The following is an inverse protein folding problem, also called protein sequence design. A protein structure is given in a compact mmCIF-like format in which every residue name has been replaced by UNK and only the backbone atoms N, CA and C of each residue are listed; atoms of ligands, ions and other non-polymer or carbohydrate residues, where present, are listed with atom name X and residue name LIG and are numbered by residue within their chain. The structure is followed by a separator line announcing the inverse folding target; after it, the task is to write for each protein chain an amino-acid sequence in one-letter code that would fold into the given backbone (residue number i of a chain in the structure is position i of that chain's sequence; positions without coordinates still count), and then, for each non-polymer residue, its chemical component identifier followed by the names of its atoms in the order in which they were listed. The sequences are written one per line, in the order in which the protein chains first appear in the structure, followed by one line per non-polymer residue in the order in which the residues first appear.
data_IF_532829681186
#
_entry.id   IF_532829681186
#
_cell.length_a   1.000
_cell.length_b   1.000
_cell.length_c   1.000
_cell.angle_alpha   90.00
_cell.angle_beta   90.00
_cell.angle_gamma   90.00
#
_symmetry.space_group_name_H-M   'P 1'
#
loop_
_entity.id
_entity.type
_entity.pdbx_description
1 polymer ?
#
# COMPACT_ATOMS: atom_id res chain seq x y z
N UNK A 1 -3.05 52.89 16.50
CA UNK A 1 -2.16 53.04 17.77
C UNK A 1 -1.95 51.48 17.69
N UNK A 2 -1.18 51.36 16.83
CA UNK A 2 -0.22 49.97 16.60
C UNK A 2 -0.12 49.57 18.15
N UNK A 3 -0.10 48.30 18.58
CA UNK A 3 0.18 48.02 20.28
C UNK A 3 2.06 47.45 19.89
N UNK A 4 3.23 47.95 19.45
CA UNK A 4 4.85 47.47 19.95
C UNK A 4 4.48 46.40 21.04
N UNK A 5 4.53 45.20 20.43
CA UNK A 5 4.85 44.25 21.12
C UNK A 5 6.39 44.41 21.52
N UNK A 6 6.06 44.83 23.42
CA UNK A 6 8.03 44.59 24.18
C UNK A 6 8.46 43.52 23.71
N UNK A 7 9.20 44.34 23.06
CA UNK A 7 10.63 42.51 22.90
C UNK A 7 10.62 42.19 24.50
N UNK A 8 10.22 41.10 24.66
CA UNK A 8 10.51 40.50 26.11
C UNK A 8 11.87 39.42 25.86
N UNK A 9 13.01 40.09 26.55
CA UNK A 9 14.17 39.81 26.38
C UNK A 9 13.96 38.75 27.60
N UNK A 10 13.92 37.44 27.24
CA UNK A 10 14.07 36.32 28.04
C UNK A 10 15.92 35.70 29.04
N UNK A 11 15.37 36.14 30.38
CA UNK A 11 16.81 36.38 31.01
C UNK A 11 17.54 34.69 30.72
N UNK A 12 18.66 34.98 31.17
CA UNK A 12 19.97 34.25 30.83
C UNK A 12 19.48 32.56 31.62
N UNK A 13 19.32 32.71 32.30
CA UNK A 13 18.80 31.86 33.53
C UNK A 13 18.04 30.99 32.66
N UNK A 14 17.09 31.09 32.48
CA UNK A 14 15.57 30.71 31.75
C UNK A 14 15.72 30.13 30.31
N UNK A 15 16.66 31.02 29.36
CA UNK A 15 17.19 30.23 28.31
C UNK A 15 18.44 28.65 28.42
N UNK A 16 19.20 29.16 29.75
CA UNK A 16 20.12 27.62 29.57
C UNK A 16 19.14 26.77 30.49
N UNK A 17 17.82 26.73 31.00
CA UNK A 17 17.15 25.84 31.63
C UNK A 17 16.05 25.34 30.47
N UNK A 18 15.67 25.90 29.99
CA UNK A 18 14.97 25.63 28.19
C UNK A 18 16.20 24.65 27.63
N UNK A 19 17.17 25.33 27.26
CA UNK A 19 17.79 24.36 26.42
C UNK A 19 18.10 23.40 26.83
N UNK A 20 18.94 22.92 28.41
CA UNK A 20 18.84 22.13 29.43
C UNK A 20 17.64 20.96 29.47
N UNK A 21 16.31 21.61 29.68
CA UNK A 21 15.31 20.82 29.54
C UNK A 21 14.89 20.17 28.00
N UNK A 22 15.24 20.57 27.34
CA UNK A 22 14.96 20.38 25.84
C UNK A 22 15.67 19.32 25.61
N UNK A 23 17.10 19.44 25.96
CA UNK A 23 18.35 18.07 25.54
C UNK A 23 17.68 17.20 26.25
N UNK A 24 18.02 16.94 27.40
CA UNK A 24 17.63 16.28 28.38
C UNK A 24 15.83 15.09 28.26
N UNK A 25 14.89 16.33 28.07
CA UNK A 25 13.72 15.41 27.16
C UNK A 25 14.34 14.60 25.68
N UNK A 26 14.94 15.02 25.29
CA UNK A 26 15.37 14.17 23.64
C UNK A 26 16.55 13.59 23.96
N UNK A 27 16.95 13.16 25.00
CA UNK A 27 18.15 12.14 25.75
C UNK A 27 16.70 10.91 26.43
N UNK A 28 15.97 11.36 27.03
CA UNK A 28 14.75 10.28 27.15
C UNK A 28 13.89 10.52 26.37
N UNK A 29 14.19 10.64 25.01
CA UNK A 29 12.70 10.36 23.82
C UNK A 29 11.58 10.89 24.18
N UNK A 30 11.09 11.88 25.17
CA UNK A 30 9.86 12.38 25.19
C UNK A 30 10.45 13.61 24.08
N UNK A 31 9.87 13.30 22.84
CA UNK A 31 10.22 14.18 21.73
C UNK A 31 8.77 15.21 21.64
N UNK A 32 7.93 15.26 22.03
CA UNK A 32 6.87 16.27 22.16
C UNK A 32 6.95 17.65 23.41
N UNK A 33 7.83 16.93 24.77
CA UNK A 33 8.10 17.88 25.73
C UNK A 33 9.51 18.37 25.08
N UNK A 34 10.11 17.47 24.14
CA UNK A 34 11.05 18.65 23.96
C UNK A 34 11.13 19.72 22.50
N UNK A 35 9.98 19.04 22.17
CA UNK A 35 9.58 20.75 20.99
C UNK A 35 8.67 21.29 21.79
N UNK A 36 8.23 21.14 23.00
CA UNK A 36 7.85 22.29 23.83
C UNK A 36 8.77 23.11 24.09
N UNK A 37 9.84 22.90 24.82
CA UNK A 37 10.30 23.88 25.21
C UNK A 37 11.64 24.84 23.65
N UNK A 38 11.97 23.80 22.85
CA UNK A 38 12.44 24.19 21.96
C UNK A 38 11.69 25.17 21.12
N UNK A 39 10.33 25.23 20.94
CA UNK A 39 9.22 26.15 20.60
C UNK A 39 9.00 27.27 21.24
N UNK A 40 9.32 27.29 22.52
CA UNK A 40 9.38 28.17 24.17
C UNK A 40 11.01 28.86 23.61
N UNK A 41 12.05 28.71 23.48
CA UNK A 41 13.09 29.14 22.67
C UNK A 41 12.74 30.36 21.55
N UNK A 42 12.25 29.16 20.68
CA UNK A 42 12.22 30.20 19.24
C UNK A 42 10.83 31.42 19.68
N UNK A 43 10.02 30.79 20.08
CA UNK A 43 9.24 32.23 20.80
C UNK A 43 9.68 33.49 21.12
N UNK A 44 11.21 33.40 21.67
CA UNK A 44 12.16 34.27 21.90
C UNK A 44 13.01 34.61 21.60
N UNK A 45 12.89 34.06 19.97
CA UNK A 45 13.68 34.62 18.60
C UNK A 45 15.33 34.01 19.31
N UNK A 46 15.40 32.67 19.91
CA UNK A 46 16.93 32.25 20.39
C UNK A 46 16.59 31.03 19.74
N UNK A 47 16.95 31.20 18.21
CA UNK A 47 17.19 30.50 17.43
C UNK A 47 18.91 30.15 17.13
N UNK A 48 19.32 29.36 17.82
CA UNK A 48 20.44 28.63 17.30
C UNK A 48 20.45 27.08 16.50
N UNK A 49 21.04 26.88 15.68
CA UNK A 49 21.52 25.55 15.35
C UNK A 49 21.30 24.22 16.20
N UNK A 50 21.61 24.50 17.63
CA UNK A 50 21.52 23.26 18.09
C UNK A 50 20.13 23.22 18.53
N UNK A 51 19.29 24.67 18.94
CA UNK A 51 17.84 24.56 18.88
C UNK A 51 17.19 23.96 17.65
N UNK A 52 17.19 24.46 16.31
CA UNK A 52 16.60 23.65 15.50
C UNK A 52 16.93 22.55 15.17
N UNK A 53 18.12 21.78 15.22
CA UNK A 53 18.78 20.54 15.40
C UNK A 53 17.67 19.88 16.14
N UNK A 54 17.59 19.99 17.70
CA UNK A 54 16.98 19.49 18.10
C UNK A 54 15.43 19.21 18.32
N UNK A 55 15.04 20.03 17.68
CA UNK A 55 13.46 20.66 17.18
C UNK A 55 13.47 19.65 16.23
N UNK A 56 14.02 19.62 14.61
CA UNK A 56 14.24 18.40 14.07
C UNK A 56 14.08 17.46 13.99
N UNK A 57 15.36 16.68 15.29
CA UNK A 57 15.11 15.05 15.56
C UNK A 57 14.03 14.61 15.94
N UNK A 58 13.61 15.47 16.43
CA UNK A 58 11.90 15.54 17.44
C UNK A 58 10.40 15.63 16.67
N UNK A 59 10.85 16.19 15.26
CA UNK A 59 10.02 16.18 14.27
C UNK A 59 9.88 14.99 13.53
N UNK A 60 11.12 14.70 13.21
CA UNK A 60 11.55 13.30 12.35
C UNK A 60 10.73 11.82 13.27
N UNK A 61 11.00 11.99 14.53
CA UNK A 61 10.90 10.69 15.11
C UNK A 61 9.27 11.15 15.50
N UNK A 62 9.19 12.12 15.21
CA UNK A 62 7.03 12.34 15.35
C UNK A 62 6.23 12.12 14.17
N UNK A 63 7.27 12.07 12.65
CA UNK A 63 6.50 11.95 11.64
C UNK A 63 5.73 13.20 11.18
N UNK A 64 6.64 14.28 11.81
CA UNK A 64 5.71 15.93 11.24
C UNK A 64 6.54 15.92 10.23
N UNK A 65 7.30 15.89 8.98
CA UNK A 65 7.68 15.51 8.02
C UNK A 65 7.49 17.06 7.24
N UNK A 66 6.35 17.86 6.98
CA UNK A 66 6.34 19.01 6.23
C UNK A 66 6.86 20.52 7.20
N UNK A 67 7.12 20.39 8.74
CA UNK A 67 7.41 21.21 9.66
C UNK A 67 9.01 21.13 9.86
N UNK A 68 9.33 19.54 9.47
CA UNK A 68 10.82 19.18 9.51
C UNK A 68 11.56 19.65 8.00
N UNK A 69 10.87 19.21 7.24
CA UNK A 69 11.21 19.80 6.01
C UNK A 69 11.75 21.28 5.49
N UNK A 70 10.88 22.58 6.46
CA UNK A 70 11.53 23.87 6.21
C UNK A 70 12.11 24.34 7.59
N UNK A 71 12.51 23.08 8.30
CA UNK A 71 13.96 23.64 9.36
C UNK A 71 14.83 22.85 9.02
N UNK A 72 14.92 21.61 8.28
CA UNK A 72 15.96 21.01 7.73
C UNK A 72 16.85 22.05 6.19
N UNK A 73 15.67 22.81 5.37
CA UNK A 73 16.33 23.82 4.69
C UNK A 73 17.00 24.77 4.97
N UNK A 74 16.20 24.89 6.18
CA UNK A 74 16.88 26.06 6.79
C UNK A 74 18.45 26.24 7.71
N UNK A 75 18.40 24.87 7.90
CA UNK A 75 20.04 24.45 8.70
C UNK A 75 21.00 23.67 7.21
N UNK A 76 20.61 23.70 6.17
CA UNK A 76 21.82 23.38 5.27
C UNK A 76 22.06 25.11 4.55
N UNK A 77 21.05 25.96 5.11
CA UNK A 77 21.86 27.21 4.46
C UNK A 77 22.49 27.83 5.35
N UNK A 78 22.52 27.73 7.07
CA UNK A 78 22.73 28.33 8.02
C UNK A 78 23.97 27.76 8.33
N UNK A 79 24.52 26.65 8.05
CA UNK A 79 25.58 25.35 8.74
C UNK A 79 25.88 24.64 7.75
N UNK A 80 27.04 25.38 7.01
CA UNK A 80 28.11 24.84 6.21
C UNK A 80 28.48 23.50 6.70
N UNK A 81 29.00 23.70 7.96
CA UNK A 81 30.33 22.48 8.54
C UNK A 81 29.16 21.30 8.47
N UNK A 82 27.84 21.02 9.01
CA UNK A 82 26.84 20.07 9.14
C UNK A 82 26.27 19.80 7.64
N UNK A 83 26.08 20.78 6.71
CA UNK A 83 25.18 20.86 5.33
C UNK A 83 24.98 19.20 4.60
N UNK A 84 26.18 18.35 4.49
CA UNK A 84 25.78 16.85 4.26
C UNK A 84 24.84 16.32 5.29
N UNK A 85 25.08 16.43 6.72
CA UNK A 85 23.89 15.62 7.54
C UNK A 85 22.61 16.44 7.42
N UNK A 86 22.66 17.93 7.18
CA UNK A 86 21.10 18.33 7.19
C UNK A 86 20.32 17.73 5.55
N UNK A 87 21.41 17.51 4.41
CA UNK A 87 20.65 17.08 2.89
C UNK A 87 20.20 15.74 3.02
N UNK A 88 21.30 14.62 4.13
CA UNK A 88 20.77 13.46 4.35
C UNK A 88 19.24 13.09 5.08
N UNK A 89 19.60 13.85 5.57
CA UNK A 89 17.84 14.17 6.51
C UNK A 89 16.91 14.62 5.70
N UNK A 90 16.72 15.65 4.98
CA UNK A 90 16.46 15.95 3.70
C UNK A 90 16.12 14.84 2.96
N UNK A 91 16.83 14.10 2.27
CA UNK A 91 16.82 13.11 1.30
C UNK A 91 15.66 12.22 1.85
N UNK A 92 16.15 11.73 3.25
CA UNK A 92 15.09 11.17 4.03
C UNK A 92 13.59 11.79 4.31
N UNK A 93 13.21 12.80 4.41
CA UNK A 93 11.98 13.33 4.22
C UNK A 93 11.28 13.14 2.80
N UNK A 94 12.07 13.11 2.12
CA UNK A 94 11.23 13.34 0.75
C UNK A 94 10.99 11.66 0.23
N UNK A 95 11.95 11.19 0.47
CA UNK A 95 11.47 9.49 0.55
C UNK A 95 10.85 8.76 1.56
N UNK A 96 10.30 9.63 2.57
CA UNK A 96 9.07 8.97 3.66
C UNK A 96 8.06 9.51 3.38
N UNK A 97 7.97 10.40 2.67
CA UNK A 97 7.00 11.72 2.01
C UNK A 97 6.38 11.08 0.59
N UNK A 98 6.71 9.77 0.27
CA UNK A 98 6.99 9.63 -1.15
C UNK A 98 7.46 10.94 -2.64
N UNK A 99 8.12 11.59 -2.30
CA UNK A 99 8.54 12.36 -3.92
C UNK A 99 9.44 11.97 -4.26
N UNK A 100 9.61 10.84 -4.93
CA UNK A 100 10.44 10.34 -5.01
C UNK A 100 11.47 11.23 -6.27
N UNK A 101 10.65 12.07 -7.48
CA UNK A 101 11.08 12.51 -8.44
C UNK A 101 12.25 13.55 -8.20
N UNK A 102 11.63 14.03 -6.80
CA UNK A 102 12.67 15.50 -6.45
C UNK A 102 14.01 15.04 -5.81
N UNK A 103 13.37 14.00 -4.92
CA UNK A 103 14.63 13.28 -4.68
C UNK A 103 16.18 13.09 -5.51
N UNK A 104 15.33 12.23 -6.84
CA UNK A 104 16.18 12.02 -8.29
C UNK A 104 16.63 13.03 -8.42
N UNK A 105 15.59 14.31 -8.89
CA UNK A 105 16.31 15.29 -9.31
C UNK A 105 18.16 15.60 -8.60
N UNK A 106 17.45 16.18 -7.28
CA UNK A 106 18.21 16.81 -6.09
C UNK A 106 19.66 15.69 -6.45
N UNK A 107 19.56 14.61 -6.05
CA UNK A 107 21.07 13.64 -5.94
C UNK A 107 21.42 13.49 -7.43
N UNK A 108 20.93 14.20 -8.45
CA UNK A 108 21.48 13.79 -10.07
C UNK A 108 22.13 15.46 -9.74
N UNK A 109 21.33 16.39 -9.21
CA UNK A 109 22.55 17.72 -9.26
C UNK A 109 23.18 17.58 -8.45
N UNK A 110 23.50 16.73 -7.41
CA UNK A 110 24.36 17.10 -6.12
C UNK A 110 25.52 16.52 -6.81
N UNK A 111 25.30 15.24 -7.20
CA UNK A 111 26.46 14.35 -7.95
C UNK A 111 27.20 15.08 -9.27
N UNK A 112 26.62 15.57 -10.03
CA UNK A 112 27.24 17.04 -10.96
C UNK A 112 27.83 18.02 -10.47
N UNK A 113 27.48 18.36 -9.60
CA UNK A 113 27.57 20.11 -9.08
C UNK A 113 28.90 20.13 -7.66
N UNK A 114 28.74 18.79 -6.75
CA UNK A 114 29.08 18.69 -5.49
C UNK A 114 30.45 17.87 -5.22
N UNK A 115 31.05 18.55 -5.06
CA UNK A 115 32.84 16.95 -4.38
C UNK A 115 32.80 16.59 -3.00
N UNK A 116 31.02 15.34 -3.06
CA UNK A 116 30.80 14.49 -2.17
C UNK A 116 32.01 14.02 -1.11
N UNK A 117 31.73 14.38 -0.04
CA UNK A 117 32.65 13.59 0.65
C UNK A 117 32.44 12.15 0.53
N UNK A 118 33.27 11.54 0.51
CA UNK A 118 33.59 9.70 0.49
C UNK A 118 32.82 9.08 1.42
N UNK A 119 32.55 9.36 2.76
CA UNK A 119 31.46 8.92 4.08
C UNK A 119 30.23 9.25 3.57
N UNK A 120 29.75 10.01 2.53
CA UNK A 120 28.57 10.18 2.31
C UNK A 120 28.05 10.21 1.01
N UNK A 121 29.10 9.89 0.07
CA UNK A 121 28.63 9.45 -1.18
C UNK A 121 28.21 7.95 -1.34
N UNK A 122 28.86 6.72 -0.42
CA UNK A 122 27.77 5.50 -0.65
C UNK A 122 26.32 5.58 -0.12
N UNK A 123 26.34 6.73 0.59
CA UNK A 123 24.54 6.55 1.22
C UNK A 123 23.69 7.39 0.15
N UNK A 124 24.43 8.06 -0.59
CA UNK A 124 23.56 9.18 -1.16
C UNK A 124 23.20 8.03 -2.70
N UNK A 125 24.44 7.25 -3.23
CA UNK A 125 24.35 5.72 -4.38
C UNK A 125 23.36 5.21 -3.84
N UNK A 126 22.99 4.95 -2.32
CA UNK A 126 22.08 3.85 -2.03
C UNK A 126 21.14 4.35 -2.13
N UNK A 127 20.57 5.32 -1.80
CA UNK A 127 19.26 5.36 -1.97
C UNK A 127 18.71 5.99 -2.66
N UNK A 128 19.57 6.56 -3.78
CA UNK A 128 19.23 6.82 -5.14
C UNK A 128 19.04 5.67 -6.18
N UNK A 129 20.08 4.68 -5.86
CA UNK A 129 19.65 3.43 -6.73
C UNK A 129 17.96 2.76 -6.08
N UNK A 130 17.55 2.88 -4.64
CA UNK A 130 16.74 2.59 -4.10
C UNK A 130 15.32 3.22 -4.55
N UNK A 131 15.62 4.35 -4.83
CA UNK A 131 14.46 5.42 -4.87
C UNK A 131 14.33 5.26 -6.74
N UNK A 132 15.31 5.35 -7.39
CA UNK A 132 14.93 5.27 -8.78
C UNK A 132 14.71 3.79 -9.26
N UNK A 133 14.92 2.56 -8.66
CA UNK A 133 14.35 1.17 -8.96
C UNK A 133 12.60 1.13 -8.01
N UNK A 134 12.10 1.79 -7.40
CA UNK A 134 10.67 2.49 -6.49
C UNK A 134 10.17 3.52 -7.97
N UNK A 135 11.09 4.23 -8.69
CA UNK A 135 10.05 5.14 -9.73
C UNK A 135 10.59 4.21 -11.26
N UNK A 136 11.19 3.01 -11.39
CA UNK A 136 11.21 2.41 -12.51
C UNK A 136 10.34 1.63 -12.40
N UNK A 137 9.53 1.19 -11.07
CA UNK A 137 8.55 0.10 -11.41
C UNK A 137 7.42 0.91 -11.67
N UNK A 138 7.34 2.11 -11.47
CA UNK A 138 5.87 2.90 -11.48
C UNK A 138 6.41 3.79 -12.84
N UNK A 139 7.51 3.79 -13.79
CA UNK A 139 7.37 4.95 -15.05
C UNK A 139 7.07 4.35 -16.18
N UNK A 140 6.48 5.61 -16.86
CA UNK A 140 5.51 5.02 -18.06
C UNK A 140 7.28 4.68 -19.34
N UNK A 141 7.17 3.10 -19.03
CA UNK A 141 7.68 2.84 -20.39
C UNK A 141 7.14 2.35 -21.25
N UNK A 142 7.00 2.86 -22.90
CA UNK A 142 6.00 3.12 -23.65
C UNK A 142 4.66 1.96 -23.41
N UNK A 143 3.05 2.77 -23.36
CA UNK A 143 2.48 1.88 -22.64
C UNK A 143 2.23 0.81 -23.93
N UNK A 144 2.62 1.37 -25.27
CA UNK A 144 2.56 0.11 -26.78
C UNK A 144 3.07 -1.33 -26.08
N UNK A 145 4.42 -0.84 -25.82
CA UNK A 145 5.54 -1.80 -25.94
C UNK A 145 5.13 -2.68 -24.74
N UNK A 146 4.68 -2.27 -23.50
CA UNK A 146 3.99 -2.82 -22.28
C UNK A 146 2.63 -3.74 -22.38
N UNK A 147 1.85 -3.34 -23.59
CA UNK A 147 0.87 -3.83 -23.51
C UNK A 147 1.21 -5.22 -24.53
N UNK A 148 2.10 -4.44 -25.48
CA UNK A 148 2.49 -5.90 -26.16
C UNK A 148 3.47 -6.78 -25.65
N UNK A 149 3.85 -6.62 -25.00
CA UNK A 149 4.72 -8.14 -24.07
C UNK A 149 3.85 -8.65 -23.29
N UNK A 150 2.57 -7.77 -22.82
CA UNK A 150 1.52 -8.47 -21.70
C UNK A 150 0.43 -9.30 -22.64
N UNK A 151 0.51 -8.83 -24.39
CA UNK A 151 -0.59 -9.48 -25.18
C UNK A 151 0.41 -10.85 -25.54
N UNK A 152 1.90 -10.71 -25.67
CA UNK A 152 2.36 -12.33 -25.99
C UNK A 152 2.63 -12.58 -24.81
N UNK A 153 2.55 -12.30 -23.33
CA UNK A 153 2.32 -13.13 -22.17
C UNK A 153 1.18 -14.04 -21.81
N UNK A 154 0.37 -13.38 -22.72
CA UNK A 154 -1.46 -13.80 -22.67
C UNK A 154 -1.35 -15.20 -23.24
N UNK A 155 -0.53 -14.92 -24.75
CA UNK A 155 -0.46 -16.21 -25.54
C UNK A 155 0.29 -16.97 -25.49
N UNK A 156 1.49 -16.61 -24.80
CA UNK A 156 2.90 -17.43 -24.44
C UNK A 156 2.40 -18.41 -23.40
N UNK A 157 1.04 -18.24 -22.24
CA UNK A 157 0.47 -18.78 -21.08
C UNK A 157 1.61 -18.38 -20.55
N UNK A 158 2.28 -18.00 -19.71
CA UNK A 158 3.71 -17.04 -18.61
C UNK A 158 2.40 -16.56 -17.77
N UNK A 159 2.29 -17.61 -17.03
CA UNK A 159 1.27 -16.69 -15.82
C UNK A 159 2.06 -15.84 -15.07
N UNK A 160 3.13 -15.74 -14.49
CA UNK A 160 3.88 -15.17 -13.88
C UNK A 160 4.04 -13.71 -14.98
N UNK A 161 4.46 -13.85 -15.76
CA UNK A 161 4.71 -12.76 -16.35
C UNK A 161 3.36 -11.41 -16.76
N UNK A 162 2.19 -12.46 -16.72
CA UNK A 162 0.78 -12.17 -17.30
C UNK A 162 0.33 -11.04 -15.55
N UNK A 163 0.83 -11.76 -14.48
CA UNK A 163 0.09 -11.27 -13.30
C UNK A 163 0.97 -10.09 -13.15
N UNK A 164 2.64 -10.35 -13.36
CA UNK A 164 3.60 -9.10 -13.14
C UNK A 164 3.18 -7.88 -13.78
N UNK A 165 2.90 -8.32 -15.30
CA UNK A 165 2.38 -7.27 -16.10
C UNK A 165 0.95 -6.44 -15.82
N UNK A 166 0.20 -7.33 -15.68
CA UNK A 166 -1.18 -6.71 -14.90
C UNK A 166 -0.96 -5.84 -14.16
N UNK A 167 -0.73 -6.14 -12.92
CA UNK A 167 -0.44 -5.61 -11.86
C UNK A 167 0.20 -4.15 -11.93
N UNK A 168 1.33 -3.68 -12.66
CA UNK A 168 1.41 -2.57 -13.55
C UNK A 168 0.43 -2.06 -14.18
N UNK A 169 -0.01 -2.82 -15.46
CA UNK A 169 -1.18 -2.32 -16.08
C UNK A 169 -2.43 -1.50 -15.67
N UNK A 170 -2.41 -2.11 -14.43
CA UNK A 170 -4.21 -1.49 -13.87
C UNK A 170 -3.98 -0.47 -13.43
N UNK A 171 -2.68 0.44 -13.08
CA UNK A 171 -2.65 1.94 -13.41
C UNK A 171 -2.91 2.76 -14.40
N UNK A 172 -3.07 1.99 -15.39
CA UNK A 172 -3.58 3.08 -16.55
C UNK A 172 -4.90 2.96 -17.46
N UNK A 173 -5.21 3.51 -18.08
CA UNK A 173 -6.36 3.37 -18.88
C UNK A 173 -6.48 2.13 -19.98
N UNK A 174 -7.51 1.28 -19.90
CA UNK A 174 -8.04 -0.03 -20.45
C UNK A 174 -8.43 0.11 -21.72
N UNK A 175 -9.15 1.51 -22.15
CA UNK A 175 -9.98 1.79 -22.66
C UNK A 175 -9.22 2.12 -24.86
N UNK A 176 -8.18 1.79 -24.33
CA UNK A 176 -7.60 2.13 -26.20
C UNK A 176 -6.75 0.58 -26.25
N UNK A 177 -7.16 -0.28 -25.26
CA UNK A 177 -6.75 -1.64 -25.10
C UNK A 177 -7.83 -2.99 -25.47
N UNK A 178 -8.80 -2.33 -24.77
CA UNK A 178 -9.77 -3.59 -24.67
C UNK A 178 -10.26 -4.12 -25.72
N UNK A 179 -10.03 -4.04 -26.63
CA UNK A 179 -10.61 -4.84 -28.38
C UNK A 179 -9.76 -5.63 -28.38
N UNK A 180 -7.98 -5.48 -27.87
CA UNK A 180 -7.48 -6.52 -28.12
C UNK A 180 -7.45 -7.36 -26.85
N UNK A 181 -7.87 -7.28 -25.61
CA UNK A 181 -7.89 -7.65 -24.27
C UNK A 181 -9.77 -8.70 -24.19
N UNK A 182 -10.45 -8.73 -25.01
CA UNK A 182 -11.73 -9.38 -25.14
C UNK A 182 -11.56 -10.80 -25.73
N UNK A 183 -11.00 -11.30 -26.50
CA UNK A 183 -11.00 -12.39 -27.15
C UNK A 183 -10.37 -13.40 -25.57
N UNK A 184 -9.21 -12.48 -25.34
CA UNK A 184 -8.75 -13.57 -23.70
C UNK A 184 -9.63 -14.25 -22.63
N UNK A 185 -10.86 -12.41 -22.19
CA UNK A 185 -12.16 -12.92 -22.18
C UNK A 185 -12.73 -14.59 -21.79
N UNK A 186 -12.69 -14.70 -23.21
CA UNK A 186 -13.44 -15.52 -23.48
C UNK A 186 -12.37 -17.28 -23.79
N UNK A 187 -11.56 -17.21 -24.49
CA UNK A 187 -10.10 -18.19 -24.09
C UNK A 187 -10.29 -18.90 -22.71
N UNK A 188 -10.29 -20.37 -23.08
CA UNK A 188 -10.28 -21.24 -22.07
C UNK A 188 -9.19 -21.78 -21.30
N UNK A 189 -7.98 -21.55 -22.16
CA UNK A 189 -6.66 -21.55 -21.76
C UNK A 189 -6.21 -20.84 -20.94
N UNK A 190 -6.63 -19.31 -20.80
CA UNK A 190 -6.70 -18.18 -19.80
C UNK A 190 -6.89 -18.56 -18.44
N UNK A 191 -6.36 -18.57 -17.42
CA UNK A 191 -6.39 -18.99 -16.15
C UNK A 191 -7.37 -17.56 -15.77
N UNK A 192 -8.74 -18.20 -14.73
CA UNK A 192 -9.58 -17.48 -14.44
C UNK A 192 -8.92 -16.62 -13.41
N UNK A 193 -7.63 -16.64 -12.86
CA UNK A 193 -7.84 -15.55 -11.90
C UNK A 193 -6.99 -14.21 -13.02
N UNK A 194 -6.43 -13.79 -14.09
CA UNK A 194 -5.90 -13.30 -15.06
C UNK A 194 -7.54 -12.70 -15.94
N UNK A 195 -8.43 -13.84 -15.88
CA UNK A 195 -9.51 -13.06 -16.50
C UNK A 195 -10.10 -11.97 -15.18
N UNK A 196 -10.18 -12.17 -14.03
CA UNK A 196 -10.66 -11.37 -12.79
C UNK A 196 -9.72 -9.96 -13.10
N UNK A 197 -8.46 -10.04 -12.90
CA UNK A 197 -7.76 -9.08 -13.09
C UNK A 197 -8.04 -8.35 -14.19
N UNK A 198 -8.22 -8.87 -15.43
CA UNK A 198 -8.74 -7.91 -16.50
C UNK A 198 -10.05 -7.17 -16.47
N UNK A 199 -10.84 -7.85 -15.94
CA UNK A 199 -12.31 -7.40 -15.59
C UNK A 199 -12.45 -6.28 -14.08
N UNK A 200 -11.33 -6.40 -13.41
CA UNK A 200 -10.98 -5.96 -12.46
C UNK A 200 -10.37 -4.54 -12.98
N UNK A 201 -9.33 -4.18 -14.13
CA UNK A 201 -9.22 -3.56 -14.89
C UNK A 201 -10.07 -2.30 -15.50
N UNK A 202 -10.88 -3.29 -16.65
CA UNK A 202 -11.92 -2.65 -16.86
C UNK A 202 -13.05 -1.78 -16.25
N UNK A 203 -13.17 -2.46 -14.81
CA UNK A 203 -13.83 -1.52 -13.96
C UNK A 203 -13.28 -0.42 -13.40
N UNK A 204 -11.91 -0.21 -13.30
CA UNK A 204 -11.58 0.34 -12.41
C UNK A 204 -11.31 1.34 -13.21
N UNK A 205 -11.13 1.14 -15.13
CA UNK A 205 -11.26 2.33 -16.02
C UNK A 205 -12.62 2.80 -16.29
N UNK A 206 -13.54 2.23 -15.95
CA UNK A 206 -15.09 2.59 -16.05
C UNK A 206 -15.82 2.54 -17.45
N UNK A 207 -15.34 1.14 -17.47
CA UNK A 207 -15.84 0.59 -18.85
C UNK A 207 -17.59 0.18 -18.79
N UNK A 208 -18.31 1.22 -19.65
CA UNK A 208 -19.85 1.07 -19.43
C UNK A 208 -20.34 0.35 -20.35
N UNK A 209 -20.20 -0.48 -21.04
CA UNK A 209 -20.53 -1.57 -21.90
C UNK A 209 -20.80 -3.15 -21.66
N UNK A 210 -21.09 -3.58 -21.94
CA UNK A 210 -21.75 -5.18 -21.86
C UNK A 210 -20.15 -6.13 -22.37
N UNK A 211 -19.27 -7.00 -21.62
CA UNK A 211 -18.42 -7.99 -21.63
C UNK A 211 -18.77 -9.12 -21.17
N UNK A 212 -17.98 -10.16 -22.43
CA UNK A 212 -18.61 -11.37 -22.06
C UNK A 212 -17.56 -12.16 -21.75
N UNK A 213 -17.41 -12.73 -20.26
CA UNK A 213 -16.45 -13.72 -19.57
C UNK A 213 -16.90 -15.15 -19.77
N UNK A 214 -15.69 -15.67 -20.14
CA UNK A 214 -15.93 -17.34 -19.86
C UNK A 214 -15.03 -18.07 -18.30
N UNK A 215 -15.60 -18.78 -18.03
CA UNK A 215 -15.12 -19.73 -16.63
C UNK A 215 -16.24 -20.38 -16.40
N UNK A 216 -14.90 -21.90 -16.30
CA UNK A 216 -14.98 -23.27 -15.77
C UNK A 216 -16.72 -23.32 -17.03
N UNK A 217 -16.01 -23.16 -18.64
CA UNK A 217 -17.30 -23.61 -19.30
C UNK A 217 -18.53 -22.71 -19.38
N UNK A 218 -18.79 -21.71 -17.84
CA UNK A 218 -20.24 -20.76 -17.74
C UNK A 218 -19.61 -20.08 -18.42
N UNK A 219 -20.64 -18.92 -19.01
CA UNK A 219 -20.86 -17.65 -19.96
C UNK A 219 -21.36 -16.76 -19.26
N UNK A 220 -20.91 -15.58 -18.92
CA UNK A 220 -21.69 -14.38 -17.97
C UNK A 220 -21.24 -13.17 -18.82
N UNK A 221 -22.23 -12.19 -19.25
CA UNK A 221 -22.38 -11.16 -19.25
C UNK A 221 -22.70 -9.85 -18.24
N UNK A 222 -21.78 -9.44 -18.44
CA UNK A 222 -21.06 -7.99 -17.12
C UNK A 222 -21.23 -6.75 -17.62
N UNK A 223 -21.27 -5.74 -17.15
CA UNK A 223 -21.03 -4.19 -17.11
C UNK A 223 -20.30 -4.07 -16.32
N UNK A 224 -18.81 -4.15 -16.61
CA UNK A 224 -17.48 -3.94 -15.96
C UNK A 224 -17.80 -2.67 -15.06
N UNK A 225 -18.32 -1.33 -14.92
CA UNK A 225 -18.33 0.07 -14.09
C UNK A 225 -19.30 -0.26 -13.23
N UNK A 226 -20.30 -1.41 -13.59
CA UNK A 226 -21.70 -1.73 -12.36
C UNK A 226 -20.96 -2.68 -11.48
N UNK A 227 -19.74 -3.19 -11.89
CA UNK A 227 -19.58 -4.25 -10.65
C UNK A 227 -18.79 -3.73 -9.77
N UNK A 228 -18.85 -4.25 -8.42
CA UNK A 228 -18.75 -3.83 -6.76
C UNK A 228 -17.41 -4.50 -7.23
N UNK A 229 -16.24 -3.96 -5.59
CA UNK A 229 -15.08 -5.09 -5.27
C UNK A 229 -15.78 -5.99 -5.00
N UNK A 230 -14.87 -7.60 -5.15
CA UNK A 230 -14.89 -8.51 -4.82
C UNK A 230 -15.25 -8.75 -3.02
N UNK A 231 -15.03 -8.44 -2.34
CA UNK A 231 -15.33 -8.39 -0.54
C UNK A 231 -16.62 -7.38 -0.77
N UNK A 232 -16.51 -6.48 -1.25
CA UNK A 232 -17.99 -5.15 -1.27
C UNK A 232 -18.71 -5.99 -1.61
N UNK A 233 -18.67 -7.08 -2.33
CA UNK A 233 -19.88 -7.76 -2.92
C UNK A 233 -21.29 -8.28 -2.00
N UNK A 234 -22.40 -7.96 -2.59
CA UNK A 234 -23.49 -8.07 -1.89
C UNK A 234 -23.32 -10.03 -1.07
N UNK A 235 -22.72 -10.81 -2.06
CA UNK A 235 -22.59 -12.19 -2.01
C UNK A 235 -21.48 -12.30 -0.57
N UNK A 236 -20.29 -11.29 -0.68
CA UNK A 236 -19.42 -11.53 0.19
C UNK A 236 -19.77 -11.29 1.51
N UNK A 237 -20.65 -9.86 1.64
CA UNK A 237 -21.08 -8.98 2.90
C UNK A 237 -22.26 -10.52 3.48
N UNK A 238 -23.02 -10.88 2.56
CA UNK A 238 -23.98 -12.15 3.67
C UNK A 238 -23.18 -12.91 3.91
N UNK A 239 -21.94 -13.50 3.39
CA UNK A 239 -21.13 -14.57 3.90
C UNK A 239 -20.60 -14.15 5.40
N UNK A 240 -19.91 -12.91 5.42
CA UNK A 240 -19.61 -12.50 6.72
C UNK A 240 -20.56 -12.39 7.59
N UNK A 241 -21.78 -11.68 7.41
CA UNK A 241 -23.02 -11.13 8.39
C UNK A 241 -23.12 -12.70 8.95
N UNK A 242 -22.80 -13.89 8.26
CA UNK A 242 -23.14 -15.05 8.68
C UNK A 242 -21.95 -15.57 10.00
N UNK A 243 -20.92 -14.83 9.66
CA UNK A 243 -19.86 -15.10 10.40
C UNK A 243 -19.02 -14.16 11.35
N UNK A 244 -20.07 -13.10 11.64
CA UNK A 244 -19.91 -11.98 12.86
C UNK A 244 -19.54 -12.90 14.10
N UNK A 245 -20.24 -13.88 14.47
CA UNK A 245 -20.44 -14.53 15.51
C UNK A 245 -18.70 -14.75 16.16
N UNK A 246 -18.41 -15.37 14.49
CA UNK A 246 -16.63 -15.72 14.63
C UNK A 246 -15.71 -14.64 14.93
N UNK A 247 -16.07 -13.77 14.48
CA UNK A 247 -15.38 -12.13 14.32
C UNK A 247 -15.20 -11.90 16.06
N UNK A 248 -16.55 -11.98 16.56
CA UNK A 248 -16.33 -11.29 18.08
C UNK A 248 -15.33 -12.40 18.92
N UNK A 249 -15.48 -13.86 18.25
CA UNK A 249 -14.42 -15.11 19.26
C UNK A 249 -13.32 -14.89 18.76
N UNK A 250 -12.78 -14.78 17.37
CA UNK A 250 -11.52 -15.19 17.21
C UNK A 250 -11.26 -13.89 16.03
N UNK A 251 -10.64 -13.04 16.39
CA UNK A 251 -10.45 -12.33 15.08
C UNK A 251 -9.71 -12.62 14.11
N UNK A 252 -9.15 -13.57 14.51
CA UNK A 252 -7.58 -13.86 13.62
C UNK A 252 -7.76 -15.03 13.10
N UNK A 253 -9.05 -16.18 13.15
CA UNK A 253 -9.64 -17.00 12.57
C UNK A 253 -10.76 -16.31 11.58
N UNK A 254 -11.16 -14.99 12.10
CA UNK A 254 -12.25 -14.44 10.93
C UNK A 254 -11.01 -14.11 9.90
N UNK A 255 -9.98 -13.40 10.25
CA UNK A 255 -8.96 -12.78 8.83
C UNK A 255 -9.15 -14.13 8.19
N UNK A 256 -8.31 -15.30 8.41
CA UNK A 256 -7.95 -16.31 7.43
C UNK A 256 -9.27 -16.39 6.75
N UNK A 257 -10.34 -16.50 7.20
CA UNK A 257 -11.82 -16.75 6.61
C UNK A 257 -11.88 -15.42 5.93
N UNK A 258 -11.53 -14.24 5.99
CA UNK A 258 -11.81 -13.56 4.58
C UNK A 258 -10.94 -13.33 3.60
N UNK A 259 -9.46 -14.22 4.03
CA UNK A 259 -8.59 -14.17 3.04
C UNK A 259 -9.38 -15.50 2.04
N UNK A 260 -9.57 -16.09 2.44
CA UNK A 260 -10.17 -17.90 1.85
C UNK A 260 -11.28 -17.53 0.82
N UNK A 261 -12.21 -16.42 1.68
CA UNK A 261 -13.44 -16.28 1.09
C UNK A 261 -12.80 -15.03 -0.28
N UNK A 262 -11.39 -13.85 -0.15
CA UNK A 262 -11.52 -13.35 -0.76
C UNK A 262 -10.83 -14.56 -2.59
N UNK A 263 -10.26 -15.32 -1.54
CA UNK A 263 -9.55 -16.27 -3.00
C UNK A 263 -10.52 -17.14 -3.82
N UNK A 264 -11.38 -17.48 -2.72
CA UNK A 264 -12.34 -18.28 -3.43
C UNK A 264 -13.29 -17.57 -4.53
N UNK A 265 -13.74 -16.13 -3.99
CA UNK A 265 -14.27 -15.36 -4.72
C UNK A 265 -13.80 -14.46 -5.83
N UNK A 266 -12.47 -14.33 -5.71
CA UNK A 266 -11.43 -13.97 -6.90
C UNK A 266 -11.49 -14.47 -8.17
N UNK A 267 -11.36 -16.12 -7.66
CA UNK A 267 -11.45 -17.16 -8.97
C UNK A 267 -12.75 -17.26 -9.78
N UNK A 268 -13.75 -16.79 -9.10
CA UNK A 268 -15.03 -16.92 -9.76
C UNK A 268 -15.89 -15.74 -10.35
N UNK A 269 -15.31 -14.85 -9.70
CA UNK A 269 -15.48 -13.43 -10.26
C UNK A 269 -15.47 -13.22 -11.84
N UNK A 270 -16.68 -12.30 -12.37
CA UNK A 270 -17.99 -12.09 -11.70
C UNK A 270 -18.89 -12.97 -11.56
N UNK A 271 -18.94 -14.48 -11.81
CA UNK A 271 -19.63 -15.11 -12.13
C UNK A 271 -19.49 -16.07 -10.14
N UNK A 272 -20.47 -15.67 -9.56
CA UNK A 272 -20.22 -15.45 -7.96
C UNK A 272 -21.99 -16.54 -7.90
N UNK A 273 -21.61 -17.34 -6.84
CA UNK A 273 -22.70 -18.44 -6.08
C UNK A 273 -24.15 -17.89 -5.88
N UNK A 274 -25.17 -18.95 -5.96
CA UNK A 274 -25.89 -18.08 -5.97
C UNK A 274 -26.61 -18.02 -4.25
N UNK A 275 -27.60 -17.08 -3.81
CA UNK A 275 -27.74 -17.30 -2.41
C UNK A 275 -28.27 -18.16 -1.91
N UNK A 276 -28.67 -19.11 -2.45
CA UNK A 276 -29.12 -20.89 -1.84
C UNK A 276 -28.07 -21.64 -0.68
N UNK A 277 -26.63 -20.97 -1.13
CA UNK A 277 -25.73 -21.76 -0.42
C UNK A 277 -24.86 -20.79 0.69
N UNK A 278 -24.93 -19.67 1.04
CA UNK A 278 -24.42 -19.09 2.04
C UNK A 278 -24.04 -19.31 3.85
N UNK A 279 -24.83 -20.51 4.03
CA UNK A 279 -24.89 -21.52 4.73
C UNK A 279 -23.61 -22.32 4.70
N UNK A 280 -23.78 -23.17 4.13
CA UNK A 280 -23.01 -24.28 3.29
C UNK A 280 -21.51 -23.32 2.85
N UNK A 281 -21.17 -22.54 2.35
CA UNK A 281 -19.88 -21.43 1.94
C UNK A 281 -18.96 -21.26 3.29
N UNK A 282 -20.09 -20.51 4.43
CA UNK A 282 -20.03 -19.87 5.83
C UNK A 282 -18.96 -21.15 6.25
N UNK A 283 -19.94 -22.11 6.42
CA UNK A 283 -19.89 -23.79 7.13
C UNK A 283 -18.36 -23.82 6.46
N UNK A 284 -18.14 -24.00 5.40
CA UNK A 284 -17.29 -24.28 4.51
C UNK A 284 -15.69 -23.81 4.50
N UNK A 285 -16.06 -22.29 4.80
CA UNK A 285 -14.76 -21.93 4.95
C UNK A 285 -14.09 -21.65 6.60
N UNK A 286 -15.37 -22.02 7.28
CA UNK A 286 -15.10 -21.79 8.99
C UNK A 286 -14.17 -23.24 9.37
N UNK A 287 -15.10 -24.06 8.83
CA UNK A 287 -14.01 -26.21 9.28
C UNK A 287 -12.67 -25.67 8.12
N UNK A 288 -12.42 -25.36 6.99
CA UNK A 288 -10.90 -24.99 6.81
C UNK A 288 -10.26 -24.29 7.66
N UNK A 289 -10.45 -23.00 8.24
CA UNK A 289 -9.56 -22.16 8.62
C UNK A 289 -9.60 -22.64 9.93
N UNK A 290 -10.27 -23.44 10.69
CA UNK A 290 -10.04 -23.81 11.91
C UNK A 290 -9.37 -24.82 11.70
N UNK A 291 -9.33 -25.43 10.76
CA UNK A 291 -8.17 -27.17 11.08
C UNK A 291 -6.55 -26.29 10.55
N UNK A 292 -6.47 -25.18 9.51
CA UNK A 292 -5.51 -24.58 9.28
C UNK A 292 -4.78 -24.23 10.72
N UNK A 293 -5.34 -23.84 11.54
CA UNK A 293 -5.45 -22.90 12.85
C UNK A 293 -5.34 -24.58 14.11
N UNK A 294 -5.38 -25.57 13.85
CA UNK A 294 -5.81 -26.79 14.87
C UNK A 294 -6.88 -26.20 16.06
N UNK A 295 -7.51 -25.83 16.04
CA UNK A 295 -8.71 -25.28 16.59
C UNK A 295 -10.15 -25.74 16.64
N UNK A 296 -10.56 -25.99 17.39
CA UNK A 296 -11.70 -26.86 17.78
C UNK A 296 -13.28 -26.05 16.81
N UNK A 297 -13.95 -26.61 16.16
CA UNK A 297 -14.83 -25.98 15.69
C UNK A 297 -15.49 -25.20 16.68
N UNK A 298 -15.95 -23.93 16.53
CA UNK A 298 -17.23 -23.09 17.04
C UNK A 298 -18.02 -23.78 16.51
N UNK A 299 -19.72 -23.58 17.19
CA UNK A 299 -20.63 -23.90 16.56
C UNK A 299 -21.37 -22.83 16.01
N UNK A 300 -21.22 -23.13 14.38
CA UNK A 300 -22.06 -21.66 14.11
C UNK A 300 -23.84 -21.86 14.30
N UNK A 301 -24.70 -20.35 14.25
CA UNK A 301 -25.62 -20.49 14.79
C UNK A 301 -27.00 -20.98 13.71
N UNK A 302 -26.13 -21.51 13.05
CA UNK A 302 -27.20 -21.83 11.34
C UNK A 302 -26.30 -23.60 11.26
N UNK A 303 -27.38 -24.18 10.57
CA UNK A 303 -26.89 -25.93 10.09
C UNK A 303 -27.02 -25.86 8.44
N UNK A 304 -26.42 -26.52 8.30
CA UNK A 304 -26.16 -26.68 6.39
C UNK A 304 -26.02 -28.09 6.31
N UNK A 305 -26.76 -28.78 5.19
CA UNK A 305 -26.74 -30.04 4.98
C UNK A 305 -25.03 -30.20 4.47
N UNK A 306 -24.79 -31.50 5.31
CA UNK A 306 -23.06 -31.41 5.16
C UNK A 306 -22.92 -32.18 3.89
N UNK A 307 -23.41 -32.95 3.39
CA UNK A 307 -23.06 -33.12 1.65
C UNK A 307 -22.92 -32.21 0.82
N UNK A 308 -23.50 -30.91 0.84
CA UNK A 308 -23.37 -29.71 0.43
C UNK A 308 -22.35 -28.53 0.93
N UNK A 309 -21.97 -29.05 2.27
CA UNK A 309 -20.56 -28.33 2.86
C UNK A 309 -19.27 -29.07 2.57
N UNK A 310 -19.38 -30.12 2.70
CA UNK A 310 -18.07 -31.02 2.29
C UNK A 310 -17.85 -30.60 0.72
N UNK A 311 -18.74 -30.57 -0.23
CA UNK A 311 -18.83 -29.72 -1.49
C UNK A 311 -17.92 -28.32 -1.84
N UNK A 312 -18.67 -27.56 -0.72
CA UNK A 312 -17.95 -26.45 -0.82
C UNK A 312 -16.70 -26.47 -0.56
N UNK A 313 -16.09 -27.26 0.38
CA UNK A 313 -14.93 -27.74 1.17
C UNK A 313 -13.73 -27.64 0.14
N UNK A 314 -14.35 -29.20 -0.86
CA UNK A 314 -13.47 -29.55 -2.12
C UNK A 314 -13.06 -28.40 -3.05
N UNK A 315 -14.13 -27.66 -3.40
CA UNK A 315 -13.78 -26.51 -4.10
C UNK A 315 -13.41 -25.46 -4.33
N UNK A 316 -13.16 -24.58 -2.36
CA UNK A 316 -12.86 -23.79 -2.24
C UNK A 316 -11.27 -24.19 -2.12
N UNK A 317 -11.00 -25.04 -1.47
CA UNK A 317 -9.66 -25.86 -1.42
C UNK A 317 -9.37 -26.29 -3.12
N UNK A 318 -9.67 -26.18 -4.14
CA UNK A 318 -9.18 -26.40 -5.07
C UNK A 318 -8.94 -25.20 -6.06
N UNK A 319 -9.81 -24.16 -5.57
CA UNK A 319 -9.65 -22.78 -6.60
C UNK A 319 -8.45 -21.61 -5.33
N UNK A 320 -8.57 -22.22 -4.60
CA UNK A 320 -7.28 -21.83 -3.57
C UNK A 320 -5.89 -22.16 -4.12
N UNK A 321 -5.74 -23.58 -4.29
CA UNK A 321 -4.84 -24.25 -5.10
C UNK A 321 -4.19 -23.01 -6.58
N UNK A 322 -5.60 -23.59 -7.51
CA UNK A 322 -5.42 -22.14 -8.43
C UNK A 322 -4.93 -20.80 -8.25
N UNK A 323 -5.26 -19.97 -6.84
CA UNK A 323 -4.75 -18.98 -6.58
C UNK A 323 -3.26 -18.49 -6.45
N UNK A 324 -2.99 -19.76 -5.69
CA UNK A 324 -1.70 -19.99 -5.67
C UNK A 324 -0.90 -20.58 -6.87
N UNK A 325 -0.79 -20.77 -7.50
CA UNK A 325 0.03 -21.33 -8.52
C UNK A 325 0.82 -19.93 -9.31
N UNK A 326 -0.20 -18.79 -8.51
CA UNK A 326 0.38 -17.47 -9.29
C UNK A 326 1.75 -17.32 -8.88
N UNK A 327 1.97 -17.58 -6.86
CA UNK A 327 2.71 -16.85 -5.98
C UNK A 327 3.99 -17.78 -6.31
N UNK A 328 3.50 -18.88 -6.92
CA UNK A 328 4.79 -20.37 -6.83
C UNK A 328 5.53 -20.50 -7.99
N UNK A 329 4.93 -19.70 -9.20
CA UNK A 329 5.59 -19.54 -10.44
C UNK A 329 6.43 -18.64 -11.08
#
# INVERSE_FOLDING_TARGET
MTKDKADVVLFPKWKTTLEQNGRTALEEKRYKDAIHYFDQLLQFKIETTEVLTGKLVCLMELGRYGEAEDICQHLMKEDEENYYQYLHIYLTILFQTAQYEELIDLLDEIFETEDIPEQVRIQFHQLYDVTKKLTEEEAPYDDTAQLDEFLLSLDQKDLRKQWQLLTKLRKRDVQPYIKQLLPYLEDEEIQPVIKTGLVQWMRDSNVDYEVTVRKFGEVVKVVPSELTDVLSHPRALGIFTLLRPVEDESPSLFELIQQQLFRYLYIRYPNLPTYDHDEAIATALHRIASSSLSMEHLSLSFEAEESEVQKWIDEILAFEREYFTILDS
#
